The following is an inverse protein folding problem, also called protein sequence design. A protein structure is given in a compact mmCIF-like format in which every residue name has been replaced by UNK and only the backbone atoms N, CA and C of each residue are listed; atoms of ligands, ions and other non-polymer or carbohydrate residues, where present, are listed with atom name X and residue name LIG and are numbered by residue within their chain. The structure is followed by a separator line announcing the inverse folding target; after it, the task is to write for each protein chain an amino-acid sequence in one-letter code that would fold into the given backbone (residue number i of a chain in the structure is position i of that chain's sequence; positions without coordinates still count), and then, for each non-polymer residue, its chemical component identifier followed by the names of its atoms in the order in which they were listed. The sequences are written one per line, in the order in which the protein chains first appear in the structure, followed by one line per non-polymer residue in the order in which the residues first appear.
data_IF_722843374631
#
_entry.id   IF_722843374631
#
_cell.length_a   1.000
_cell.length_b   1.000
_cell.length_c   1.000
_cell.angle_alpha   90.00
_cell.angle_beta   90.00
_cell.angle_gamma   90.00
#
_symmetry.space_group_name_H-M   'P 1'
#
loop_
_entity.id
_entity.type
_entity.pdbx_description
1 polymer ?
#
# COMPACT_ATOMS: atom_id res chain seq x y z
N UNK A 1 14.93 7.07 -11.39
CA UNK A 1 14.53 8.36 -9.77
C UNK A 1 13.20 8.32 -10.05
N UNK A 2 12.57 7.78 -9.31
CA UNK A 2 11.01 8.09 -8.87
C UNK A 2 11.05 9.71 -8.46
N UNK A 3 9.99 10.33 -9.22
CA UNK A 3 10.01 11.90 -9.28
C UNK A 3 8.98 11.93 -7.88
N UNK A 4 10.07 13.26 -7.48
CA UNK A 4 9.73 14.07 -5.91
C UNK A 4 8.58 14.75 -6.38
N UNK A 5 7.43 14.01 -6.95
CA UNK A 5 5.92 14.93 -6.66
C UNK A 5 5.44 15.65 -5.68
N UNK A 6 5.94 17.00 -5.71
CA UNK A 6 5.39 18.38 -4.62
C UNK A 6 3.48 18.39 -5.42
N UNK A 7 2.39 17.68 -4.61
CA UNK A 7 1.46 18.12 -4.96
C UNK A 7 1.21 19.32 -4.66
N UNK A 8 0.72 19.87 -6.10
CA UNK A 8 -0.07 21.30 -5.96
C UNK A 8 -1.61 21.32 -5.30
N UNK A 9 -2.32 20.40 -5.44
CA UNK A 9 -3.37 20.53 -4.87
C UNK A 9 -3.58 20.80 -3.71
N UNK A 10 -4.16 21.72 -2.23
CA UNK A 10 -4.30 21.55 -0.92
C UNK A 10 -5.31 20.76 -0.40
N UNK A 11 -5.90 19.58 -1.26
CA UNK A 11 -7.42 18.98 -1.14
C UNK A 11 -6.75 18.20 -0.21
N UNK A 12 -7.76 17.75 1.64
CA UNK A 12 -7.20 17.68 2.32
C UNK A 12 -6.44 17.67 3.42
N UNK A 13 -6.02 18.92 2.93
CA UNK A 13 -4.78 19.52 4.12
C UNK A 13 -5.02 19.50 5.80
N UNK A 14 -6.72 19.71 6.33
CA UNK A 14 -6.63 19.30 6.80
C UNK A 14 -6.50 18.25 8.31
N UNK A 15 -6.10 18.24 9.28
CA UNK A 15 -5.87 17.09 10.78
C UNK A 15 -7.34 16.29 10.14
N UNK A 16 -6.73 15.25 11.01
CA UNK A 16 -7.86 14.45 11.31
C UNK A 16 -8.10 14.65 12.73
N UNK A 17 -7.17 15.10 13.69
CA UNK A 17 -7.77 15.61 14.83
C UNK A 17 -9.09 16.80 14.89
N UNK A 18 -8.38 17.92 13.58
CA UNK A 18 -9.25 18.96 13.77
C UNK A 18 -10.63 18.48 12.99
N UNK A 19 -10.95 17.57 12.54
CA UNK A 19 -11.91 17.28 11.80
C UNK A 19 -12.83 16.27 12.82
N UNK A 20 -12.52 15.58 13.72
CA UNK A 20 -13.45 15.12 14.79
C UNK A 20 -13.48 15.94 15.91
N UNK A 21 -12.67 17.01 15.82
CA UNK A 21 -13.31 18.46 17.10
C UNK A 21 -14.49 19.16 16.22
N UNK A 22 -13.86 19.52 14.82
CA UNK A 22 -15.55 20.41 14.29
C UNK A 22 -16.45 19.19 13.94
N UNK A 23 -16.53 17.81 14.16
CA UNK A 23 -17.62 16.91 13.94
C UNK A 23 -18.37 16.95 14.77
N UNK A 24 -17.71 16.84 15.92
CA UNK A 24 -18.17 16.95 17.63
C UNK A 24 -19.07 18.35 17.79
N UNK A 25 -18.10 19.34 17.58
CA UNK A 25 -18.86 20.57 17.92
C UNK A 25 -19.98 20.87 16.86
N UNK A 26 -20.16 20.35 15.65
CA UNK A 26 -21.64 20.59 14.83
C UNK A 26 -22.76 19.28 15.60
N UNK A 27 -21.64 18.25 15.75
CA UNK A 27 -23.07 17.14 16.17
C UNK A 27 -23.77 17.34 17.48
N UNK A 28 -23.26 17.87 18.32
CA UNK A 28 -23.37 18.86 19.87
C UNK A 28 -23.89 19.83 19.66
N UNK A 29 -24.15 20.39 18.91
CA UNK A 29 -24.75 21.74 18.15
C UNK A 29 -24.06 23.48 18.77
N UNK A 30 -23.43 22.85 19.47
CA UNK A 30 -21.81 24.06 19.94
C UNK A 30 -21.84 24.92 18.59
N UNK A 31 -21.80 24.37 17.35
CA UNK A 31 -21.21 25.16 16.38
C UNK A 31 -22.00 25.26 15.07
N UNK A 32 -22.19 25.80 14.84
CA UNK A 32 -22.88 25.59 13.21
C UNK A 32 -22.04 25.36 11.99
N UNK A 33 -22.16 24.87 10.67
CA UNK A 33 -21.14 24.07 10.06
C UNK A 33 -20.28 25.56 9.44
N UNK A 34 -20.31 26.61 9.38
CA UNK A 34 -20.02 27.68 8.86
C UNK A 34 -19.13 28.25 9.59
N UNK A 35 -19.17 28.29 11.23
CA UNK A 35 -18.14 28.57 12.18
C UNK A 35 -17.28 27.55 11.68
N UNK A 36 -17.93 26.60 12.63
CA UNK A 36 -16.68 25.16 12.28
C UNK A 36 -16.03 25.61 11.07
N UNK A 37 -16.17 25.61 9.62
CA UNK A 37 -15.60 25.29 8.58
C UNK A 37 -14.03 26.45 8.81
N UNK A 38 -14.74 27.51 8.95
CA UNK A 38 -13.60 28.78 9.28
C UNK A 38 -12.84 28.48 10.72
N UNK A 39 -13.22 28.07 11.64
CA UNK A 39 -12.51 27.52 13.01
C UNK A 39 -11.69 26.59 12.87
N UNK A 40 -11.54 25.56 12.06
CA UNK A 40 -11.07 24.72 12.03
C UNK A 40 -10.36 24.27 10.27
N UNK A 41 -10.64 25.23 9.55
CA UNK A 41 -10.12 25.15 8.08
C UNK A 41 -10.23 24.46 7.31
N UNK A 42 -11.46 23.48 7.68
CA UNK A 42 -12.08 22.42 7.00
C UNK A 42 -13.33 22.83 5.98
N UNK A 43 -12.73 22.34 5.37
CA UNK A 43 -13.92 22.68 3.69
C UNK A 43 -15.50 22.44 4.21
N UNK A 44 -17.03 23.32 4.28
CA UNK A 44 -17.37 23.02 4.97
C UNK A 44 -18.33 21.58 4.33
N UNK A 45 -18.42 21.50 2.94
CA UNK A 45 -19.07 20.42 2.07
C UNK A 45 -18.27 19.28 2.92
N UNK A 46 -17.03 18.98 3.33
CA UNK A 46 -16.54 17.55 3.52
C UNK A 46 -16.75 17.53 5.12
N UNK A 47 -17.18 18.98 5.91
CA UNK A 47 -17.57 18.52 7.40
C UNK A 47 -19.02 18.18 7.24
N UNK A 48 -19.87 18.80 6.72
CA UNK A 48 -20.82 18.38 6.38
C UNK A 48 -21.28 17.08 6.27
N UNK A 49 -20.60 16.50 5.06
CA UNK A 49 -20.41 14.75 4.62
C UNK A 49 -20.18 13.83 5.90
N UNK A 50 -19.35 14.08 7.04
CA UNK A 50 -18.58 14.19 7.52
C UNK A 50 -19.84 13.72 9.21
N UNK A 51 -20.40 14.95 9.26
CA UNK A 51 -20.81 14.76 10.58
C UNK A 51 -22.56 14.47 10.27
N UNK A 52 -22.98 13.83 9.21
CA UNK A 52 -24.38 13.80 8.39
C UNK A 52 -23.94 12.00 8.97
N UNK A 53 -22.76 11.57 8.62
CA UNK A 53 -22.64 9.96 8.46
C UNK A 53 -22.78 9.54 9.58
N UNK A 54 -22.02 10.38 10.80
CA UNK A 54 -22.11 10.10 12.33
C UNK A 54 -23.88 10.66 12.87
N UNK A 55 -24.09 11.19 12.35
CA UNK A 55 -25.55 11.46 12.66
C UNK A 55 -26.51 9.91 12.33
N UNK A 56 -26.46 9.90 11.33
CA UNK A 56 -27.20 8.37 10.64
C UNK A 56 -26.45 7.30 10.77
N UNK A 57 -25.29 7.12 12.12
CA UNK A 57 -24.80 6.36 12.54
C UNK A 57 -24.33 5.01 11.48
N UNK A 58 -23.95 5.66 10.31
CA UNK A 58 -23.27 5.20 9.10
C UNK A 58 -21.92 4.72 8.85
N UNK A 59 -21.60 3.59 8.88
CA UNK A 59 -19.95 3.14 9.12
C UNK A 59 -19.27 4.46 8.83
N UNK A 60 -17.91 4.31 9.87
CA UNK A 60 -17.21 5.55 9.82
C UNK A 60 -15.77 4.85 9.03
N UNK A 61 -15.94 5.42 7.71
CA UNK A 61 -14.80 5.69 6.92
C UNK A 61 -13.91 6.75 7.29
N UNK A 62 -13.22 6.08 9.01
CA UNK A 62 -12.60 7.31 9.66
C UNK A 62 -11.35 7.37 9.00
N UNK A 63 -10.32 7.03 8.07
CA UNK A 63 -9.22 7.66 6.99
C UNK A 63 -10.08 8.43 6.12
N UNK A 64 -8.60 9.15 5.81
CA UNK A 64 -9.02 9.82 4.81
C UNK A 64 -8.83 9.47 3.71
N UNK A 65 -9.66 9.26 3.07
CA UNK A 65 -9.72 8.63 1.45
C UNK A 65 -8.22 8.95 1.09
N UNK A 66 -7.76 7.94 0.59
CA UNK A 66 -6.68 7.60 -0.30
C UNK A 66 -6.71 8.47 -1.32
N UNK A 67 -5.73 8.89 -1.14
CA UNK A 67 -5.50 10.16 -3.02
C UNK A 67 -4.90 9.22 -3.73
N UNK A 68 -5.84 9.73 -5.16
CA UNK A 68 -5.67 8.80 -6.34
C UNK A 68 -6.19 7.85 -6.80
N UNK A 69 -5.57 7.64 -7.46
CA UNK A 69 -5.91 5.75 -8.42
C UNK A 69 -5.04 4.90 -7.88
N UNK A 70 -4.41 4.97 -7.79
CA UNK A 70 -2.82 3.97 -7.05
C UNK A 70 -3.55 3.22 -6.01
N UNK A 71 -3.39 2.24 -5.94
CA UNK A 71 -3.52 1.27 -4.64
C UNK A 71 -2.60 0.18 -4.34
N UNK A 72 -2.14 -0.24 -3.61
CA UNK A 72 -1.65 -1.07 -2.79
C UNK A 72 -2.04 -2.73 -3.47
N UNK A 73 -1.31 -3.38 -4.02
CA UNK A 73 -1.43 -4.31 -4.75
C UNK A 73 -1.87 -5.75 -3.38
N UNK A 74 -0.90 -5.41 -2.53
CA UNK A 74 -0.67 -6.26 -1.40
C UNK A 74 -1.05 -5.43 -0.04
N UNK A 75 -1.97 -6.22 0.74
CA UNK A 75 -2.51 -6.01 2.32
C UNK A 75 -0.69 -5.44 3.34
N UNK A 76 -0.76 -5.09 4.21
CA UNK A 76 0.01 -4.98 5.20
C UNK A 76 0.73 -6.51 5.93
N UNK A 77 -0.21 -7.29 5.76
CA UNK A 77 -0.16 -8.78 6.54
C UNK A 77 0.70 -9.38 5.55
N UNK A 78 0.00 -9.28 4.10
CA UNK A 78 0.69 -10.27 2.50
C UNK A 78 2.05 -9.77 2.23
N UNK A 79 2.27 -8.42 2.40
CA UNK A 79 3.38 -8.13 2.30
C UNK A 79 4.36 -8.53 3.12
N UNK A 80 4.16 -8.61 4.41
CA UNK A 80 5.25 -9.17 5.33
C UNK A 80 5.31 -10.69 4.84
N UNK A 81 4.26 -11.64 4.57
CA UNK A 81 4.54 -13.10 4.07
C UNK A 81 5.46 -13.19 2.84
N UNK A 82 5.29 -12.21 2.12
CA UNK A 82 6.07 -12.32 0.74
C UNK A 82 7.52 -11.82 1.19
N UNK A 83 7.94 -10.46 2.32
CA UNK A 83 8.78 -10.54 2.60
C UNK A 83 9.50 -11.86 3.43
N UNK A 84 8.97 -12.35 4.13
CA UNK A 84 9.29 -13.40 5.13
C UNK A 84 9.99 -14.52 3.92
N UNK A 85 8.99 -14.97 2.77
CA UNK A 85 9.25 -15.60 1.73
C UNK A 85 10.72 -15.67 1.04
N UNK A 86 10.85 -14.31 0.50
CA UNK A 86 12.37 -13.63 0.21
C UNK A 86 13.05 -13.97 1.00
N UNK A 87 13.01 -13.58 2.03
CA UNK A 87 14.22 -13.90 2.90
C UNK A 87 14.64 -15.76 3.11
N UNK A 88 13.53 -16.52 3.09
CA UNK A 88 14.32 -17.90 2.95
C UNK A 88 14.67 -17.94 1.58
N UNK A 89 14.13 -17.63 0.92
CA UNK A 89 14.62 -17.64 -0.49
C UNK A 89 16.33 -17.44 -0.23
N UNK A 90 16.20 -15.88 0.04
CA UNK A 90 17.92 -15.76 0.24
C UNK A 90 18.70 -16.28 1.13
N UNK A 91 18.41 -17.33 2.09
CA UNK A 91 18.89 -18.23 3.10
C UNK A 91 19.43 -19.51 2.24
N UNK A 92 18.90 -19.51 1.39
CA UNK A 92 18.92 -21.04 0.37
C UNK A 92 19.87 -20.18 -0.65
N UNK A 93 19.24 -19.47 -1.31
CA UNK A 93 19.77 -19.07 -2.41
C UNK A 93 21.09 -17.70 -2.66
N UNK A 94 22.01 -17.80 -2.93
CA UNK A 94 22.68 -16.20 -2.81
C UNK A 94 22.36 -15.34 -3.04
N UNK A 95 21.64 -15.31 -4.62
CA UNK A 95 21.17 -13.68 -5.22
C UNK A 95 19.76 -14.29 -5.49
N UNK A 96 18.40 -12.95 -4.62
CA UNK A 96 17.45 -13.00 -5.24
C UNK A 96 17.51 -11.67 -5.98
N UNK A 97 16.97 -11.74 -7.25
CA UNK A 97 17.14 -10.73 -8.22
C UNK A 97 15.70 -10.02 -8.14
N UNK A 98 16.17 -8.53 -8.86
CA UNK A 98 14.54 -7.89 -8.37
C UNK A 98 13.54 -8.71 -9.61
N UNK A 99 14.42 -8.95 -10.56
CA UNK A 99 13.42 -10.12 -11.41
C UNK A 99 12.68 -11.13 -10.84
N UNK A 100 13.49 -11.77 -9.91
CA UNK A 100 12.86 -13.23 -9.47
C UNK A 100 11.84 -12.19 -8.02
N UNK A 101 11.63 -11.42 -7.51
CA UNK A 101 10.51 -10.74 -6.64
C UNK A 101 9.86 -10.19 -7.31
N UNK A 102 9.39 -9.73 -8.75
CA UNK A 102 8.57 -9.47 -9.63
C UNK A 102 7.87 -10.30 -10.12
N UNK A 103 8.20 -11.54 -10.20
CA UNK A 103 7.99 -13.04 -10.73
C UNK A 103 7.07 -13.83 -9.11
N UNK A 104 7.56 -13.58 -8.68
CA UNK A 104 7.19 -14.14 -6.99
C UNK A 104 5.88 -13.08 -6.56
N UNK A 105 5.98 -11.49 -7.05
CA UNK A 105 4.33 -11.12 -6.42
C UNK A 105 3.75 -11.53 -7.47
N UNK A 106 3.70 -11.40 -8.80
CA UNK A 106 2.86 -12.04 -9.51
C UNK A 106 1.63 -13.39 -9.49
N UNK A 107 2.94 -14.18 -8.88
CA UNK A 107 2.12 -15.73 -8.50
C UNK A 107 1.83 -15.51 -6.97
N UNK A 108 2.18 -14.75 -6.56
CA UNK A 108 1.41 -14.53 -5.21
C UNK A 108 0.52 -14.06 -5.09
N UNK A 109 -0.08 -12.76 -6.23
CA UNK A 109 -1.08 -11.97 -6.46
C UNK A 109 -2.04 -12.90 -7.13
N UNK A 110 -1.82 -14.08 -8.11
CA UNK A 110 -2.60 -14.93 -8.72
C UNK A 110 -3.28 -16.15 -7.59
N UNK A 111 -2.27 -16.57 -6.94
CA UNK A 111 -2.90 -17.60 -6.19
C UNK A 111 -3.61 -17.01 -5.22
N UNK A 112 -3.56 -15.79 -4.70
CA UNK A 112 -4.26 -15.34 -3.63
C UNK A 112 -5.75 -14.98 -4.71
N UNK A 113 -5.61 -14.97 -5.63
CA UNK A 113 -6.76 -14.07 -6.29
C UNK A 113 -7.19 -12.80 -6.11
N UNK A 114 -5.69 -12.17 -6.09
CA UNK A 114 -5.92 -10.36 -5.88
C UNK A 114 -6.43 -10.06 -7.08
N UNK A 115 -6.89 -8.80 -7.54
CA UNK A 115 -6.93 -8.04 -8.59
C UNK A 115 -5.71 -7.13 -8.36
N UNK A 116 -5.09 -7.36 -9.63
CA UNK A 116 -3.42 -6.45 -9.60
C UNK A 116 -3.91 -5.41 -11.06
N UNK A 117 -2.78 -5.13 -11.44
CA UNK A 117 -1.92 -4.38 -12.22
C UNK A 117 -1.35 -4.87 -13.47
N UNK A 118 -0.38 -6.23 -12.75
CA UNK A 118 0.44 -6.46 -13.06
C UNK A 118 0.59 -7.04 -14.64
N UNK A 119 1.50 -7.65 -15.08
CA UNK A 119 1.37 -7.93 -16.51
C UNK A 119 1.13 -9.40 -16.60
N UNK A 120 0.07 -9.98 -17.25
CA UNK A 120 -0.43 -11.20 -16.71
C UNK A 120 0.41 -12.08 -18.19
N UNK A 121 1.15 -11.07 -19.22
CA UNK A 121 1.64 -11.55 -20.49
C UNK A 121 3.25 -11.84 -20.37
N UNK A 122 3.77 -11.19 -19.34
CA UNK A 122 4.88 -11.25 -19.14
C UNK A 122 5.29 -12.27 -17.59
N UNK A 123 4.19 -12.38 -17.08
CA UNK A 123 3.72 -12.92 -15.59
C UNK A 123 4.65 -12.25 -14.45
N UNK A 124 4.77 -10.98 -14.66
CA UNK A 124 5.73 -10.09 -14.03
C UNK A 124 4.90 -8.99 -13.40
N UNK A 125 5.13 -8.95 -11.98
CA UNK A 125 5.24 -7.04 -11.02
C UNK A 125 5.51 -6.24 -12.33
N UNK A 126 5.24 -4.79 -12.34
CA UNK A 126 6.00 -3.68 -13.05
C UNK A 126 7.58 -3.67 -12.01
N UNK A 127 8.08 -2.48 -12.82
CA UNK A 127 9.44 -2.16 -12.37
C UNK A 127 9.40 -1.28 -10.97
N UNK A 128 8.11 -0.55 -11.62
CA UNK A 128 7.90 0.76 -10.33
C UNK A 128 7.35 0.15 -8.53
N UNK A 129 6.58 -0.78 -9.03
CA UNK A 129 5.88 -2.14 -7.70
C UNK A 129 7.77 -2.17 -6.94
N UNK A 130 8.42 -3.27 -7.89
CA UNK A 130 9.55 -3.67 -7.58
C UNK A 130 10.54 -2.44 -6.06
N UNK A 131 10.87 -1.54 -6.95
CA UNK A 131 10.94 -0.13 -6.60
C UNK A 131 10.46 0.09 -5.63
N UNK A 132 9.43 0.39 -5.15
CA UNK A 132 8.29 0.99 -4.39
C UNK A 132 8.22 -0.08 -2.65
N UNK A 133 8.46 -1.27 -3.54
CA UNK A 133 8.33 -2.50 -2.20
C UNK A 133 10.27 -2.44 -1.55
N UNK A 134 10.95 -2.62 -2.34
CA UNK A 134 12.29 -2.54 -1.69
C UNK A 134 12.69 -1.05 -0.94
N UNK A 135 11.63 -0.12 -1.44
CA UNK A 135 11.98 1.15 -0.75
C UNK A 135 11.08 1.19 0.70
N UNK A 136 10.26 0.07 0.92
CA UNK A 136 9.25 -0.36 2.02
C UNK A 136 10.09 -1.55 3.36
N UNK A 137 11.16 -1.61 2.28
CA UNK A 137 11.64 -3.31 3.10
C UNK A 137 12.92 -3.03 2.50
N UNK A 138 13.79 -2.27 2.67
CA UNK A 138 15.23 -1.90 2.74
C UNK A 138 15.99 -3.43 2.89
N UNK A 139 16.08 -3.71 3.91
CA UNK A 139 16.62 -5.27 4.41
C UNK A 139 16.82 -6.39 3.49
N UNK A 140 15.84 -6.40 2.35
CA UNK A 140 16.03 -7.37 1.55
C UNK A 140 17.31 -6.70 0.48
N UNK A 141 17.66 -5.88 -0.08
CA UNK A 141 18.38 -5.10 -0.28
C UNK A 141 19.93 -5.67 0.21
N UNK A 142 20.25 -7.03 -0.05
CA UNK A 142 21.80 -7.89 0.34
C UNK A 142 22.38 -7.86 -1.41
N UNK A 143 23.32 -6.84 -1.66
CA UNK A 143 24.50 -6.79 -2.60
C UNK A 143 24.79 -7.66 -2.56
N UNK A 144 24.54 -9.10 -3.40
CA UNK A 144 25.60 -10.72 -3.79
C UNK A 144 26.61 -9.36 -5.22
N UNK A 145 27.34 -9.88 -4.17
CA UNK A 145 28.79 -8.98 -5.47
C UNK A 145 28.88 -9.84 -6.65
N UNK A 146 28.55 -11.07 -6.97
CA UNK A 146 28.46 -11.61 -7.87
C UNK A 146 27.70 -12.22 -9.45
N UNK A 147 28.13 -11.80 -9.92
CA UNK A 147 27.33 -12.09 -11.59
C UNK A 147 27.01 -14.12 -11.92
N UNK A 148 25.42 -14.02 -11.33
CA UNK A 148 25.03 -15.48 -11.96
C UNK A 148 23.86 -15.74 -12.38
N UNK A 149 23.59 -17.27 -13.12
CA UNK A 149 22.36 -17.47 -13.70
C UNK A 149 20.64 -17.06 -13.16
N UNK A 150 20.00 -17.27 -13.77
CA UNK A 150 18.71 -16.98 -13.26
C UNK A 150 18.37 -17.93 -12.49
N UNK A 151 17.58 -17.76 -11.49
CA UNK A 151 17.24 -19.12 -10.25
C UNK A 151 15.75 -19.88 -11.15
N UNK A 152 15.65 -21.36 -11.54
CA UNK A 152 15.22 -21.78 -12.01
C UNK A 152 13.90 -21.94 -10.67
N UNK A 153 12.55 -21.12 -10.90
CA UNK A 153 11.70 -21.45 -10.14
C UNK A 153 11.25 -22.98 -9.83
N UNK A 154 10.82 -23.47 -10.95
CA UNK A 154 10.36 -24.80 -10.70
C UNK A 154 11.38 -25.84 -9.89
N UNK A 155 12.14 -25.90 -10.19
CA UNK A 155 13.35 -26.64 -9.56
C UNK A 155 12.92 -26.55 -7.96
N UNK A 156 13.03 -25.09 -7.64
CA UNK A 156 13.26 -24.70 -6.07
C UNK A 156 11.66 -25.63 -5.60
N UNK A 157 10.64 -25.09 -6.16
CA UNK A 157 9.14 -25.48 -5.48
C UNK A 157 9.41 -26.92 -5.38
N UNK A 158 9.74 -27.89 -6.59
CA UNK A 158 10.05 -29.17 -6.22
C UNK A 158 10.56 -29.47 -5.12
N UNK A 159 11.75 -28.70 -4.73
CA UNK A 159 13.01 -29.34 -3.72
C UNK A 159 12.11 -28.64 -1.92
N UNK A 160 11.21 -27.69 -1.89
CA UNK A 160 10.59 -27.46 -1.08
C UNK A 160 9.78 -28.65 -1.02
N UNK A 161 9.51 -29.43 -1.57
CA UNK A 161 7.88 -29.76 -1.67
C UNK A 161 8.59 -31.51 -1.24
N UNK A 162 9.85 -31.62 -1.61
CA UNK A 162 10.73 -32.63 -0.91
C UNK A 162 11.16 -32.57 0.99
N UNK A 163 10.80 -31.26 0.95
CA UNK A 163 11.63 -31.33 2.24
C UNK A 163 10.19 -30.85 3.58
N UNK A 164 8.79 -31.32 2.77
CA UNK A 164 7.68 -31.46 4.01
C UNK A 164 7.35 -33.27 3.93
#
# INVERSE_FOLDING_TARGET
MVRKYERMSGRQSWSEEDMARAVAAVVSGKMGYKLAARTFHIPRSTLQRRASKVRYQQPADDTKPLMGWYRRVFTENQEKDLVGYIKSMQQYFICVSRRDIRELAFQYAEDNNLNHPFDVNTRMAGEDWVRSFLKRNPDLLHKAEYETEPVNFDQFYHFMCQLS
#
